data_IF_517381910056
#
_entry.id   IF_517381910056
#
_cell.length_a   1.000
_cell.length_b   1.000
_cell.length_c   1.000
_cell.angle_alpha   90.00
_cell.angle_beta   90.00
_cell.angle_gamma   90.00
#
_symmetry.space_group_name_H-M   'P 1'
#
loop_
_entity.id
_entity.type
_entity.pdbx_description
1 polymer ?
#
# COMPACT_ATOMS: atom_id res chain seq x y z
N UNK A 1 22.38 2.83 -28.79
CA UNK A 1 21.49 3.83 -28.31
C UNK A 1 22.85 3.94 -26.57
N UNK A 2 22.57 5.15 -26.27
CA UNK A 2 23.56 5.62 -24.96
C UNK A 2 22.45 5.15 -23.46
N UNK A 3 23.09 4.45 -22.50
CA UNK A 3 22.67 4.44 -21.36
C UNK A 3 21.68 5.42 -20.77
N UNK A 4 22.22 6.93 -21.31
CA UNK A 4 21.48 7.92 -20.69
C UNK A 4 20.12 8.10 -20.70
N UNK A 5 20.37 8.17 -22.24
CA UNK A 5 18.76 8.14 -22.82
C UNK A 5 17.38 7.44 -22.89
N UNK A 6 17.97 5.94 -21.89
CA UNK A 6 17.53 4.78 -21.36
C UNK A 6 16.93 4.93 -19.94
N UNK A 7 17.90 5.73 -19.18
CA UNK A 7 17.56 5.99 -17.66
C UNK A 7 16.48 6.91 -17.59
N UNK A 8 16.58 8.17 -18.50
CA UNK A 8 16.08 9.13 -18.60
C UNK A 8 14.56 8.74 -19.32
N UNK A 9 14.16 8.04 -20.25
CA UNK A 9 12.83 7.27 -20.90
C UNK A 9 11.97 6.63 -19.01
N UNK A 10 13.18 5.68 -18.51
CA UNK A 10 12.17 5.28 -17.16
C UNK A 10 11.82 5.95 -16.01
N UNK A 11 12.61 7.37 -16.34
CA UNK A 11 12.12 8.44 -14.75
C UNK A 11 10.81 8.88 -16.04
N UNK A 12 10.34 9.24 -16.77
CA UNK A 12 9.12 9.68 -17.67
C UNK A 12 8.04 8.45 -17.91
N UNK A 13 8.50 7.23 -17.45
CA UNK A 13 7.34 6.61 -18.01
C UNK A 13 6.46 6.04 -16.32
N UNK A 14 7.31 6.57 -15.16
CA UNK A 14 6.77 6.19 -13.95
C UNK A 14 5.42 7.01 -13.31
N UNK A 15 4.96 8.30 -14.36
CA UNK A 15 4.19 9.12 -13.57
C UNK A 15 2.92 8.71 -14.50
N UNK A 16 3.39 8.07 -15.81
CA UNK A 16 2.01 7.71 -16.22
C UNK A 16 1.56 6.29 -16.18
N UNK A 17 2.32 5.13 -15.66
CA UNK A 17 2.19 4.22 -15.36
C UNK A 17 0.89 4.03 -14.24
N UNK A 18 0.70 4.62 -13.28
CA UNK A 18 0.10 4.77 -12.14
C UNK A 18 -1.43 5.36 -12.82
N UNK A 19 -1.48 6.64 -14.01
CA UNK A 19 -2.64 6.98 -14.06
C UNK A 19 -2.87 6.11 -15.13
N UNK A 20 -2.61 5.45 -15.87
CA UNK A 20 -3.07 4.59 -16.86
C UNK A 20 -3.90 3.36 -15.73
N UNK A 21 -3.44 2.72 -14.82
CA UNK A 21 -3.74 1.62 -13.95
C UNK A 21 -5.18 2.54 -13.44
N UNK A 22 -4.87 3.36 -12.93
CA UNK A 22 -6.46 3.84 -12.59
C UNK A 22 -7.17 4.31 -13.73
N UNK A 23 -6.90 5.20 -14.75
CA UNK A 23 -7.65 4.94 -16.02
C UNK A 23 -8.45 3.49 -16.34
N UNK A 24 -7.59 2.68 -16.09
CA UNK A 24 -8.25 0.93 -16.74
C UNK A 24 -9.00 0.63 -15.54
N UNK A 25 -8.91 0.84 -14.36
CA UNK A 25 -9.71 0.68 -12.79
C UNK A 25 -11.20 0.85 -13.22
N UNK A 26 -11.45 2.57 -13.43
CA UNK A 26 -12.09 3.47 -13.33
C UNK A 26 -12.85 2.99 -15.45
N UNK A 27 -12.06 2.33 -16.25
CA UNK A 27 -12.92 1.85 -17.31
C UNK A 27 -13.86 0.55 -16.70
N UNK A 28 -12.92 -0.36 -16.10
CA UNK A 28 -13.81 -1.88 -16.18
C UNK A 28 -15.03 -1.49 -14.70
N UNK A 29 -14.93 -0.77 -13.89
CA UNK A 29 -15.99 -0.72 -12.76
C UNK A 29 -16.48 1.29 -12.39
N UNK A 30 -17.29 2.08 -13.40
CA UNK A 30 -17.20 3.09 -13.18
C UNK A 30 -18.18 3.49 -12.15
N UNK A 31 -19.26 2.86 -11.28
CA UNK A 31 -20.08 3.43 -10.70
C UNK A 31 -19.40 2.42 -9.37
N UNK A 32 -18.98 1.28 -9.32
CA UNK A 32 -18.60 1.02 -8.02
C UNK A 32 -17.35 1.40 -7.49
N UNK A 33 -15.93 1.69 -7.93
CA UNK A 33 -15.19 2.58 -7.80
C UNK A 33 -15.16 3.66 -7.01
N UNK A 34 -16.07 5.06 -7.53
CA UNK A 34 -16.09 5.82 -6.73
C UNK A 34 -16.91 5.99 -5.74
N UNK A 35 -18.00 5.19 -5.35
CA UNK A 35 -18.35 4.18 -4.32
C UNK A 35 -17.68 3.64 -3.07
N UNK A 36 -16.38 3.00 -3.36
CA UNK A 36 -15.53 2.41 -2.76
C UNK A 36 -14.84 4.24 -2.02
N UNK A 37 -14.51 4.22 -3.18
CA UNK A 37 -13.56 5.60 -2.35
C UNK A 37 -14.33 6.19 -1.92
N UNK A 38 -16.14 6.78 -2.14
CA UNK A 38 -16.64 7.61 -1.05
C UNK A 38 -16.74 6.92 0.38
N UNK A 39 -16.65 5.44 0.24
CA UNK A 39 -16.73 4.66 2.07
C UNK A 39 -15.42 4.59 2.42
N UNK A 40 -14.27 4.47 1.75
CA UNK A 40 -13.11 4.81 2.31
C UNK A 40 -12.78 6.30 3.24
N UNK A 41 -13.48 7.43 2.17
CA UNK A 41 -13.13 8.82 2.71
C UNK A 41 -13.65 8.51 4.21
N UNK A 42 -15.18 8.03 3.73
CA UNK A 42 -16.00 8.33 5.23
C UNK A 42 -15.64 7.35 6.18
N UNK A 43 -15.05 6.29 6.38
CA UNK A 43 -14.59 5.60 6.99
C UNK A 43 -13.06 6.72 7.76
N UNK A 44 -12.51 6.63 6.96
CA UNK A 44 -11.67 7.51 7.44
C UNK A 44 -11.87 8.83 8.10
N UNK A 45 -12.86 9.71 8.04
CA UNK A 45 -12.98 10.86 9.16
C UNK A 45 -13.85 10.15 10.01
N UNK A 46 -14.47 9.19 9.96
CA UNK A 46 -15.15 8.64 11.09
C UNK A 46 -14.38 8.05 12.25
N UNK A 47 -12.76 7.53 11.56
CA UNK A 47 -11.86 6.86 12.60
C UNK A 47 -10.83 8.52 13.37
N UNK A 48 -11.12 9.33 12.15
CA UNK A 48 -10.51 10.51 13.10
C UNK A 48 -11.50 11.32 13.82
N UNK A 49 -12.34 10.81 13.83
CA UNK A 49 -13.12 11.80 14.86
C UNK A 49 -13.52 11.46 16.14
N UNK A 50 -12.75 9.70 16.32
CA UNK A 50 -12.77 8.99 17.44
C UNK A 50 -11.68 9.22 18.32
N UNK A 51 -10.62 10.54 17.35
CA UNK A 51 -9.77 11.04 18.29
C UNK A 51 -9.90 12.15 18.84
N UNK A 52 -11.05 12.75 18.88
CA UNK A 52 -11.58 14.21 18.99
C UNK A 52 -12.62 14.32 20.37
N UNK A 53 -13.05 12.92 20.63
CA UNK A 53 -13.88 12.23 21.26
C UNK A 53 -13.23 12.27 22.51
N UNK A 54 -11.95 11.48 22.58
CA UNK A 54 -11.44 11.47 23.69
C UNK A 54 -11.01 12.64 24.41
N UNK A 55 -10.67 13.67 23.58
CA UNK A 55 -10.35 15.28 24.41
C UNK A 55 -11.91 15.94 24.79
N UNK A 56 -13.08 15.78 23.93
CA UNK A 56 -14.01 16.02 24.48
C UNK A 56 -14.92 15.62 26.22
N UNK A 57 -14.34 14.36 26.17
CA UNK A 57 -14.60 13.52 26.90
C UNK A 57 -13.93 13.92 28.84
N UNK A 58 -12.09 14.47 28.13
CA UNK A 58 -11.70 14.93 29.03
C UNK A 58 -12.20 16.17 29.51
N UNK A 59 -12.32 16.84 28.67
CA UNK A 59 -12.83 18.54 28.92
C UNK A 59 -14.02 17.96 30.12
N UNK A 60 -14.67 17.69 29.86
CA UNK A 60 -16.48 17.33 30.35
C UNK A 60 -15.70 16.89 31.98
N UNK A 61 -14.53 15.55 32.00
CA UNK A 61 -14.48 15.17 33.09
C UNK A 61 -14.08 16.09 34.41
N UNK A 62 -12.64 17.28 33.18
CA UNK A 62 -11.62 18.04 34.18
C UNK A 62 -12.79 19.57 34.84
N UNK A 63 -14.65 19.70 33.74
CA UNK A 63 -14.96 20.63 34.12
C UNK A 63 -16.01 19.81 35.51
N UNK A 64 -16.39 18.50 35.46
CA UNK A 64 -17.12 17.82 36.64
C UNK A 64 -16.33 18.05 37.75
N UNK A 65 -14.96 17.80 37.72
CA UNK A 65 -13.92 17.56 38.38
C UNK A 65 -13.73 18.76 39.69
N UNK A 66 -13.78 19.67 38.97
CA UNK A 66 -13.42 21.35 39.25
C UNK A 66 -15.05 21.39 40.14
N UNK A 67 -15.86 21.11 39.49
CA UNK A 67 -17.24 21.61 40.14
C UNK A 67 -17.93 21.10 41.11
N UNK A 68 -17.47 19.17 40.93
CA UNK A 68 -17.70 18.69 41.83
C UNK A 68 -19.52 18.11 41.55
N UNK A 69 -20.14 18.14 40.82
CA UNK A 69 -21.86 18.18 40.02
C UNK A 69 -21.24 17.26 39.47
N UNK A 70 -21.42 16.13 39.49
CA UNK A 70 -21.80 14.75 38.36
C UNK A 70 -23.26 14.27 38.61
N UNK A 71 -24.17 15.16 38.65
CA UNK A 71 -25.19 14.36 38.13
C UNK A 71 -25.66 15.47 37.07
N UNK A 72 -25.35 16.82 36.68
CA UNK A 72 -25.11 17.49 35.38
C UNK A 72 -24.18 16.83 34.62
N UNK A 73 -23.31 15.98 34.83
CA UNK A 73 -21.95 15.25 33.99
C UNK A 73 -22.61 13.90 33.26
N UNK A 74 -23.89 13.64 34.10
CA UNK A 74 -24.00 12.14 33.50
C UNK A 74 -24.45 12.35 32.08
N UNK A 75 -25.64 13.40 31.84
CA UNK A 75 -26.19 12.91 30.63
C UNK A 75 -25.16 13.42 29.59
N UNK A 76 -24.73 14.61 29.70
CA UNK A 76 -23.33 14.96 28.80
C UNK A 76 -22.79 13.31 28.40
N UNK A 77 -22.22 13.00 29.39
CA UNK A 77 -21.52 11.90 28.95
C UNK A 77 -22.05 10.71 28.12
N UNK A 78 -23.12 10.75 28.70
CA UNK A 78 -24.00 9.82 27.71
C UNK A 78 -24.49 9.82 26.68
N UNK A 79 -24.92 11.15 26.69
CA UNK A 79 -24.78 12.00 25.17
C UNK A 79 -24.10 11.80 24.22
N UNK A 80 -22.76 11.89 24.56
CA UNK A 80 -21.46 11.63 23.74
C UNK A 80 -20.90 10.17 23.35
N UNK A 81 -21.23 9.78 24.49
CA UNK A 81 -20.81 8.10 24.00
C UNK A 81 -21.97 7.35 23.58
N UNK A 82 -23.19 7.80 23.41
CA UNK A 82 -24.44 7.22 21.95
C UNK A 82 -24.03 7.82 20.87
N UNK A 83 -23.57 9.42 20.87
CA UNK A 83 -22.98 9.67 19.66
C UNK A 83 -21.88 9.11 18.85
N UNK A 84 -21.26 8.85 19.80
CA UNK A 84 -20.29 7.76 19.15
C UNK A 84 -20.43 6.32 18.88
N UNK A 85 -21.25 5.86 19.73
CA UNK A 85 -21.68 4.53 19.51
C UNK A 85 -21.88 4.41 18.19
N UNK A 86 -23.33 5.32 17.66
CA UNK A 86 -23.87 5.16 16.62
C UNK A 86 -22.71 5.53 15.53
N UNK A 87 -21.88 6.87 15.24
CA UNK A 87 -21.11 6.89 14.44
C UNK A 87 -19.80 5.67 14.00
N UNK A 88 -19.24 5.31 15.14
CA UNK A 88 -18.57 3.71 14.99
C UNK A 88 -19.50 2.87 14.42
N UNK A 89 -20.70 2.92 14.69
CA UNK A 89 -21.96 1.59 13.99
C UNK A 89 -22.13 1.83 12.26
N UNK A 90 -22.06 3.17 12.10
CA UNK A 90 -22.39 3.68 10.64
C UNK A 90 -20.80 3.14 10.19
N UNK A 91 -19.74 3.63 11.05
CA UNK A 91 -18.34 2.94 10.20
C UNK A 91 -17.69 1.25 9.92
N UNK A 92 -18.49 1.13 10.60
CA UNK A 92 -18.33 -0.16 10.86
C UNK A 92 -19.10 -0.96 9.53
N UNK A 93 -20.61 -0.38 9.23
CA UNK A 93 -21.39 -0.85 8.23
C UNK A 93 -20.82 -0.24 6.82
N UNK A 94 -20.28 0.94 6.94
CA UNK A 94 -19.66 1.49 6.05
C UNK A 94 -18.35 0.55 5.64
N UNK A 95 -17.52 0.34 6.50
CA UNK A 95 -16.47 -0.53 6.49
C UNK A 95 -16.44 -1.64 5.80
N UNK A 96 -17.49 -2.83 5.89
CA UNK A 96 -18.20 -3.72 5.49
C UNK A 96 -18.17 -3.37 3.91
N UNK A 97 -18.99 -2.54 3.88
CA UNK A 97 -19.81 -2.44 2.49
C UNK A 97 -18.20 -2.25 1.62
N UNK A 98 -17.10 -1.38 1.79
CA UNK A 98 -16.00 -0.27 0.93
C UNK A 98 -15.48 -1.94 0.96
N UNK A 99 -14.92 -2.77 1.99
CA UNK A 99 -14.16 -3.93 1.80
C UNK A 99 -15.28 -4.76 1.03
N UNK A 100 -15.99 -5.41 1.26
CA UNK A 100 -16.64 -6.55 0.35
C UNK A 100 -16.93 -5.79 -0.95
N UNK A 101 -17.07 -4.55 -1.58
CA UNK A 101 -16.81 -3.67 -2.92
C UNK A 101 -15.56 -4.06 -3.70
N UNK A 102 -14.42 -3.55 -2.85
CA UNK A 102 -13.29 -3.44 -3.26
C UNK A 102 -12.86 -5.26 -3.57
N UNK A 103 -13.74 -6.28 -3.13
CA UNK A 103 -13.06 -7.56 -3.10
C UNK A 103 -13.30 -7.98 -4.35
N UNK A 104 -14.76 -7.23 -4.90
CA UNK A 104 -15.53 -7.77 -6.20
C UNK A 104 -14.34 -6.89 -7.39
N UNK A 105 -14.34 -5.50 -7.07
CA UNK A 105 -13.48 -5.10 -7.82
C UNK A 105 -11.71 -5.53 -8.29
N UNK A 106 -11.48 -5.62 -6.82
CA UNK A 106 -10.08 -6.50 -7.45
C UNK A 106 -10.21 -7.97 -7.85
N UNK A 107 -10.97 -8.53 -7.88
CA UNK A 107 -11.01 -10.08 -8.54
C UNK A 107 -11.57 -9.85 -9.64
N UNK A 108 -12.68 -9.15 -9.77
CA UNK A 108 -12.82 -8.55 -11.23
C UNK A 108 -12.11 -8.45 -12.41
N UNK A 109 -11.24 -6.79 -11.90
CA UNK A 109 -10.10 -6.52 -12.90
C UNK A 109 -8.75 -7.79 -12.99
N UNK A 110 -8.96 -8.25 -11.88
CA UNK A 110 -7.34 -9.48 -12.19
C UNK A 110 -8.30 -10.58 -13.55
N UNK A 111 -9.44 -10.88 -13.40
CA UNK A 111 -10.09 -11.45 -14.17
C UNK A 111 -9.76 -10.53 -15.55
N UNK A 112 -10.42 -9.46 -16.25
CA UNK A 112 -10.38 -8.83 -16.91
C UNK A 112 -9.19 -8.39 -17.61
N UNK A 113 -8.18 -8.13 -16.66
CA UNK A 113 -6.69 -8.04 -16.83
C UNK A 113 -6.43 -9.02 -17.55
N UNK A 114 -6.61 -10.34 -16.92
CA UNK A 114 -5.73 -11.83 -17.69
C UNK A 114 -6.18 -12.20 -18.85
N UNK A 115 -7.86 -11.68 -19.13
CA UNK A 115 -8.58 -12.09 -20.69
C UNK A 115 -7.86 -10.87 -21.50
N UNK A 116 -7.38 -9.69 -21.41
CA UNK A 116 -6.92 -8.63 -21.91
C UNK A 116 -5.51 -9.35 -22.41
N UNK A 117 -4.81 -9.59 -21.85
CA UNK A 117 -3.56 -9.87 -21.92
C UNK A 117 -3.32 -11.48 -22.55
N UNK A 118 -3.98 -12.26 -22.49
CA UNK A 118 -4.51 -13.23 -22.66
C UNK A 118 -5.29 -13.38 -24.29
N UNK A 119 -6.02 -12.46 -24.89
CA UNK A 119 -6.29 -12.35 -26.10
C UNK A 119 -5.29 -11.29 -27.15
N UNK A 120 -4.62 -10.64 -26.18
CA UNK A 120 -3.06 -9.54 -26.80
C UNK A 120 -2.02 -11.06 -26.78
N UNK A 121 -1.77 -11.94 -26.24
CA UNK A 121 -1.11 -13.12 -26.79
C UNK A 121 -1.30 -13.89 -28.02
N UNK A 122 -2.87 -14.03 -28.08
CA UNK A 122 -3.08 -14.62 -29.21
C UNK A 122 -2.61 -14.10 -30.45
N UNK A 123 -1.82 -12.50 -30.32
CA UNK A 123 -1.95 -12.26 -31.66
C UNK A 123 -0.59 -11.51 -31.70
N UNK A 124 -0.12 -12.04 -30.89
CA UNK A 124 1.56 -11.90 -30.54
C UNK A 124 2.83 -12.78 -32.36
N UNK A 125 3.14 -12.20 -32.96
CA UNK A 125 4.11 -13.22 -33.68
C UNK A 125 4.53 -14.05 -33.29
N UNK A 126 4.86 -15.40 -33.61
CA UNK A 126 5.72 -16.40 -33.68
C UNK A 126 7.32 -16.08 -33.23
N UNK A 127 7.63 -14.91 -33.83
CA UNK A 127 8.99 -14.67 -33.01
C UNK A 127 9.30 -14.30 -31.67
N UNK A 128 8.04 -13.64 -31.84
CA UNK A 128 8.09 -13.54 -30.05
C UNK A 128 8.32 -14.45 -29.04
N UNK A 129 7.74 -15.71 -28.88
CA UNK A 129 7.26 -16.69 -28.74
C UNK A 129 8.96 -17.81 -28.87
N UNK A 130 9.69 -17.72 -30.02
CA UNK A 130 11.03 -18.06 -30.37
C UNK A 130 11.97 -17.17 -29.41
N UNK A 131 12.03 -16.09 -28.72
CA UNK A 131 12.77 -15.15 -27.86
C UNK A 131 12.27 -15.13 -26.71
N UNK A 132 11.24 -15.27 -26.19
CA UNK A 132 11.11 -15.43 -24.63
C UNK A 132 10.90 -16.30 -24.23
N UNK A 133 11.08 -16.90 -22.64
CA UNK A 133 10.61 -17.97 -22.21
C UNK A 133 9.24 -18.53 -21.56
N UNK A 134 9.00 -19.80 -21.78
CA UNK A 134 7.32 -19.86 -21.43
C UNK A 134 7.57 -19.61 -20.11
N UNK A 135 7.97 -19.88 -19.29
CA UNK A 135 8.39 -19.79 -17.65
C UNK A 135 8.30 -18.03 -17.17
N UNK A 136 8.69 -17.20 -18.19
CA UNK A 136 8.85 -15.95 -18.36
C UNK A 136 7.51 -15.30 -18.51
N UNK A 137 6.79 -15.65 -19.49
CA UNK A 137 5.64 -15.78 -20.15
C UNK A 137 4.37 -15.58 -18.81
N UNK A 138 4.90 -16.97 -18.54
CA UNK A 138 4.06 -17.31 -17.34
C UNK A 138 3.82 -16.11 -15.88
N UNK A 139 4.85 -15.92 -15.75
CA UNK A 139 5.27 -15.35 -14.50
C UNK A 139 4.41 -14.35 -14.82
N UNK A 140 4.37 -13.05 -15.98
CA UNK A 140 3.38 -12.17 -16.26
C UNK A 140 2.11 -12.51 -15.72
N UNK A 141 1.65 -13.68 -15.83
CA UNK A 141 0.58 -13.75 -15.85
C UNK A 141 -0.33 -14.30 -14.65
N UNK A 142 0.82 -14.59 -13.95
CA UNK A 142 0.85 -15.12 -12.23
C UNK A 142 1.29 -14.11 -11.20
N UNK A 143 2.48 -13.41 -11.43
CA UNK A 143 3.28 -12.65 -9.95
C UNK A 143 2.83 -11.15 -10.84
N UNK A 144 3.19 -11.07 -11.74
CA UNK A 144 2.85 -9.37 -11.89
C UNK A 144 1.42 -9.25 -12.04
N UNK A 145 0.38 -9.68 -12.21
CA UNK A 145 -0.75 -9.52 -12.18
C UNK A 145 -1.17 -9.94 -11.05
N UNK A 146 -0.87 -10.97 -10.05
CA UNK A 146 -0.75 -10.64 -8.32
C UNK A 146 -0.35 -9.48 -7.36
N UNK A 147 0.82 -8.88 -8.07
CA UNK A 147 1.42 -7.74 -7.54
C UNK A 147 0.57 -6.68 -8.18
N UNK A 148 -0.15 -6.60 -9.30
CA UNK A 148 -1.08 -5.41 -9.57
C UNK A 148 -2.48 -5.83 -8.47
N UNK A 149 -2.69 -6.89 -8.28
CA UNK A 149 -3.86 -7.48 -7.53
C UNK A 149 -3.80 -6.80 -6.09
N UNK A 150 -2.46 -6.65 -5.27
CA UNK A 150 -2.09 -6.33 -4.07
C UNK A 150 -1.84 -4.46 -3.92
N UNK A 151 -1.18 -4.14 -5.34
CA UNK A 151 -1.65 -2.49 -5.50
C UNK A 151 -3.43 -2.07 -5.32
N UNK A 152 -4.10 -2.67 -6.39
CA UNK A 152 -5.65 -2.04 -6.22
C UNK A 152 -6.50 -2.84 -4.97
N UNK A 153 -5.85 -3.82 -4.37
CA UNK A 153 -6.93 -4.10 -3.03
C UNK A 153 -6.34 -3.55 -1.81
N UNK A 154 -4.74 -3.31 -1.75
CA UNK A 154 -4.60 -2.68 -0.83
C UNK A 154 -3.77 -1.33 -0.20
N UNK A 155 -2.83 -1.46 -1.46
CA UNK A 155 -1.85 -0.46 -1.77
C UNK A 155 -2.36 1.24 -2.09
N UNK A 156 -3.08 1.19 -2.97
CA UNK A 156 -3.86 2.37 -3.43
C UNK A 156 -5.34 2.76 -2.24
N UNK A 157 -6.21 1.57 -1.52
CA UNK A 157 -6.70 2.50 -0.49
C UNK A 157 -5.88 2.43 0.64
N UNK A 158 -4.88 1.85 1.37
CA UNK A 158 -3.81 2.45 2.02
C UNK A 158 -3.68 3.84 2.03
N UNK A 159 -2.94 4.43 0.69
CA UNK A 159 -2.39 5.47 0.45
C UNK A 159 -3.13 6.16 0.72
N UNK A 160 -4.66 5.84 0.15
CA UNK A 160 -6.10 7.12 0.21
C UNK A 160 -6.36 7.61 1.95
N UNK A 161 -7.07 6.02 2.22
CA UNK A 161 -6.60 6.33 3.91
C UNK A 161 -5.90 6.95 4.52
N UNK A 162 -4.54 6.94 4.69
CA UNK A 162 -3.24 7.32 5.25
C UNK A 162 -3.52 9.14 5.10
N UNK A 163 -3.23 9.53 3.62
CA UNK A 163 -3.49 10.73 3.46
C UNK A 163 -4.58 11.61 3.70
N UNK A 164 -5.51 10.88 3.84
CA UNK A 164 -7.03 11.36 4.36
C UNK A 164 -6.95 12.17 6.13
N UNK A 165 -6.00 10.85 6.92
CA UNK A 165 -6.25 10.44 7.83
C UNK A 165 -5.31 11.66 8.50
N UNK A 166 -3.81 11.81 7.67
CA UNK A 166 -2.83 12.68 7.81
C UNK A 166 -3.07 14.49 8.03
N UNK A 167 -4.10 14.43 6.69
CA UNK A 167 -4.53 15.82 6.26
C UNK A 167 -5.31 16.20 7.45
N UNK A 168 -6.29 14.97 7.71
CA UNK A 168 -7.44 15.39 9.25
C UNK A 168 -6.99 15.93 10.11
N UNK A 169 -5.91 14.90 10.91
CA UNK A 169 -4.79 14.85 11.83
C UNK A 169 -4.61 16.29 12.26
N UNK A 170 -3.61 16.74 10.89
CA UNK A 170 -2.99 17.93 10.49
C UNK A 170 -4.38 19.46 10.90
N UNK A 171 -5.33 19.23 10.50
CA UNK A 171 -6.25 20.43 10.47
C UNK A 171 -6.56 20.19 11.96
N UNK A 172 -7.23 19.11 13.03
CA UNK A 172 -7.35 18.81 14.17
C UNK A 172 -6.36 19.48 14.26
N UNK A 173 -5.12 18.88 14.60
CA UNK A 173 -4.20 19.86 15.71
C UNK A 173 -3.88 21.36 15.73
N UNK A 174 -3.81 21.79 14.07
CA UNK A 174 -3.76 23.46 13.85
C UNK A 174 -4.93 24.31 14.40
N UNK A 175 -6.28 23.64 14.37
CA UNK A 175 -7.50 23.98 15.39
C UNK A 175 -6.81 24.47 16.69
N UNK A 176 -6.38 23.19 17.13
CA UNK A 176 -6.14 23.31 18.93
C UNK A 176 -5.17 23.62 19.10
N UNK A 177 -3.90 23.54 19.24
CA UNK A 177 -2.68 24.21 19.20
C UNK A 177 -1.52 24.06 18.41
N UNK A 178 -1.47 25.39 17.15
CA UNK A 178 0.09 25.39 16.75
C UNK A 178 0.94 25.34 17.08
N UNK A 179 1.62 25.00 18.34
CA UNK A 179 2.54 25.17 19.45
C UNK A 179 2.82 24.05 19.01
N UNK A 180 1.88 22.67 19.56
CA UNK A 180 2.16 21.48 19.28
C UNK A 180 2.55 20.80 17.91
N UNK A 181 1.80 21.34 17.18
CA UNK A 181 1.73 20.66 15.66
C UNK A 181 3.27 21.06 15.55
N UNK A 182 3.37 22.80 15.90
CA UNK A 182 5.12 22.80 15.50
C UNK A 182 6.16 21.91 15.45
N UNK A 183 6.32 21.40 17.28
CA UNK A 183 6.81 20.55 17.91
C UNK A 183 6.98 18.78 16.70
N UNK A 184 5.54 18.26 16.60
CA UNK A 184 5.44 16.69 16.24
C UNK A 184 6.14 17.26 14.54
N UNK A 185 6.12 18.10 13.81
CA UNK A 185 6.28 18.63 12.66
C UNK A 185 8.07 18.82 12.68
N UNK A 186 8.43 19.13 13.70
CA UNK A 186 9.84 19.30 13.81
C UNK A 186 10.27 17.89 13.79
N UNK A 187 9.76 17.23 14.68
CA UNK A 187 9.46 15.62 15.26
C UNK A 187 9.69 14.97 14.03
N UNK A 188 8.66 14.76 12.86
CA UNK A 188 8.92 13.91 11.63
C UNK A 188 9.81 14.49 10.79
N UNK A 189 10.04 15.84 11.22
CA UNK A 189 11.65 16.51 9.89
C UNK A 189 12.57 15.66 10.20
N UNK A 190 13.10 15.59 11.94
CA UNK A 190 14.44 15.20 12.56
C UNK A 190 14.26 13.45 12.35
N UNK A 191 13.19 12.75 12.13
CA UNK A 191 12.62 11.41 12.20
C UNK A 191 13.16 11.36 10.78
N UNK A 192 12.43 12.07 9.70
CA UNK A 192 12.76 11.73 8.45
C UNK A 192 14.42 11.59 7.75
N UNK A 193 14.81 12.95 8.17
CA UNK A 193 16.11 12.96 8.13
C UNK A 193 16.98 11.75 8.59
N UNK A 194 16.96 11.52 10.28
CA UNK A 194 17.65 10.38 10.80
C UNK A 194 17.33 9.01 10.22
N UNK A 195 16.05 8.71 9.53
CA UNK A 195 15.88 7.86 8.47
C UNK A 195 16.60 7.89 6.36
N UNK A 196 16.69 9.22 6.49
CA UNK A 196 17.81 8.92 5.21
C UNK A 196 18.91 8.81 5.26
N UNK A 197 19.52 9.35 6.74
CA UNK A 197 20.79 9.35 6.82
C UNK A 197 21.02 7.34 7.10
N UNK A 198 20.73 6.93 8.04
CA UNK A 198 20.45 5.20 8.49
C UNK A 198 20.17 4.98 7.02
N UNK A 199 19.22 4.94 6.49
CA UNK A 199 18.71 4.22 5.14
C UNK A 199 19.31 4.06 4.51
N UNK A 200 20.08 5.20 4.32
CA UNK A 200 20.92 5.20 3.17
C UNK A 200 22.43 4.65 2.82
N UNK A 201 22.77 4.14 4.16
CA UNK A 201 23.94 3.70 4.02
C UNK A 201 23.67 1.91 4.54
N UNK A 202 22.24 1.70 4.91
CA UNK A 202 21.84 0.44 4.97
C UNK A 202 21.77 -0.16 3.64
N UNK A 203 21.29 0.72 2.79
CA UNK A 203 21.16 -0.12 1.24
C UNK A 203 21.77 0.11 0.41
N UNK A 204 23.57 0.59 0.89
CA UNK A 204 24.53 0.42 0.30
C UNK A 204 25.42 -1.22 0.52
N UNK A 205 25.13 -1.55 2.14
CA UNK A 205 25.13 -3.21 2.46
C UNK A 205 23.70 -4.44 1.65
N UNK A 206 23.11 -3.44 1.57
CA UNK A 206 21.89 -4.50 0.83
C UNK A 206 22.12 -4.88 -0.06
N UNK A 207 23.23 -4.00 -1.28
CA UNK A 207 22.88 -3.69 -2.47
C UNK A 207 24.34 -4.82 -2.66
N UNK A 208 25.03 -4.74 -1.87
CA UNK A 208 26.37 -5.62 -1.17
C UNK A 208 25.73 -7.21 -1.12
N UNK A 209 25.34 -7.31 -0.25
CA UNK A 209 24.48 -8.59 0.34
C UNK A 209 23.92 -9.38 -1.22
N UNK A 210 22.88 -8.34 -1.89
CA UNK A 210 22.17 -8.81 -2.84
C UNK A 210 23.24 -9.39 -3.97
N UNK A 211 24.22 -8.84 -4.05
CA UNK A 211 24.86 -8.99 -5.01
C UNK A 211 25.71 -10.34 -4.64
N UNK A 212 26.46 -10.27 -3.60
CA UNK A 212 27.06 -11.74 -3.24
C UNK A 212 26.15 -13.01 -2.98
N UNK A 213 25.10 -12.51 -2.74
CA UNK A 213 23.34 -13.80 -3.21
C UNK A 213 23.87 -14.30 -4.31
N UNK A 214 23.50 -13.27 -5.61
CA UNK A 214 23.25 -13.75 -6.91
C UNK A 214 24.86 -14.89 -7.15
N UNK A 215 25.84 -14.18 -7.04
CA UNK A 215 26.93 -15.28 -6.79
C UNK A 215 26.53 -16.54 -6.63
N UNK A 216 26.31 -16.52 -5.22
CA UNK A 216 26.19 -17.97 -4.51
C UNK A 216 24.76 -18.66 -5.52
N UNK A 217 23.67 -17.91 -5.69
CA UNK A 217 22.76 -18.36 -6.45
C UNK A 217 22.79 -18.88 -7.75
N UNK A 218 23.98 -18.30 -8.18
CA UNK A 218 24.29 -18.84 -9.95
C UNK A 218 25.47 -20.41 -9.69
N UNK A 219 26.03 -19.64 -8.60
CA UNK A 219 26.89 -21.28 -8.46
C UNK A 219 25.75 -22.19 -8.09
N UNK A 220 25.12 -22.16 -7.27
CA UNK A 220 24.11 -23.13 -7.07
C UNK A 220 23.30 -24.11 -8.20
N UNK A 221 22.97 -22.56 -9.01
CA UNK A 221 22.05 -22.86 -10.50
C UNK A 221 23.13 -23.74 -11.32
N UNK A 222 24.32 -23.53 -12.13
CA UNK A 222 25.07 -24.10 -12.41
C UNK A 222 25.40 -25.37 -11.87
N UNK A 223 25.83 -25.73 -10.67
CA UNK A 223 25.71 -26.84 -10.16
C UNK A 223 24.32 -28.25 -10.35
N UNK A 224 23.50 -27.48 -10.79
CA UNK A 224 22.23 -28.33 -10.01
C UNK A 224 22.00 -28.23 -11.74
N UNK A 225 22.51 -27.61 -12.54
CA UNK A 225 22.22 -28.12 -13.92
C UNK A 225 23.24 -28.53 -14.95
N UNK A 226 24.19 -28.85 -13.73
CA UNK A 226 25.26 -29.76 -14.20
C UNK A 226 25.23 -30.89 -13.58
N UNK A 227 24.22 -31.17 -12.57
CA UNK A 227 24.31 -31.87 -11.43
C UNK A 227 24.40 -33.90 -11.86
N UNK A 228 24.43 -33.81 -13.32
CA UNK A 228 24.78 -35.39 -14.04
C UNK A 228 26.38 -35.29 -14.47
N UNK A 229 26.99 -34.31 -14.68
CA UNK A 229 28.28 -33.79 -14.74
C UNK A 229 28.90 -33.77 -13.56
N UNK A 230 28.73 -33.42 -12.60
CA UNK A 230 29.39 -33.56 -11.45
C UNK A 230 29.04 -35.09 -10.96
N UNK A 231 28.26 -35.77 -10.71
CA UNK A 231 28.25 -37.41 -10.27
C UNK A 231 28.63 -38.10 -11.50
N UNK A 232 29.29 -37.93 -12.62
CA UNK A 232 29.95 -38.79 -13.62
C UNK A 232 31.29 -38.73 -13.25
N UNK A 233 31.61 -37.19 -12.95
CA UNK A 233 33.28 -37.44 -12.60
C UNK A 233 33.73 -37.33 -11.34
N UNK A 234 32.30 -37.64 -10.25
CA UNK A 234 32.64 -37.72 -9.17
C UNK A 234 33.35 -36.41 -7.87
N UNK A 235 33.05 -35.32 -8.72
CA UNK A 235 33.27 -34.10 -8.41
C UNK A 235 32.35 -33.15 -7.61
N UNK A 236 31.68 -34.21 -6.63
CA UNK A 236 30.41 -33.68 -5.43
C UNK A 236 31.23 -33.03 -4.43
N UNK A 237 32.27 -33.21 -3.54
CA UNK A 237 33.26 -32.23 -2.59
C UNK A 237 33.65 -30.77 -2.92
N UNK A 238 33.72 -30.79 -4.81
CA UNK A 238 34.08 -29.78 -5.19
C UNK A 238 32.99 -28.57 -5.59
N UNK A 239 31.88 -29.24 -5.68
CA UNK A 239 30.53 -28.56 -5.84
C UNK A 239 29.69 -28.35 -4.66
N UNK A 240 30.10 -28.07 -3.82
CA UNK A 240 29.62 -28.58 -2.40
C UNK A 240 30.10 -26.67 -2.07
#
# INVERSE_FOLDING_TARGET
MSKATTAERALNRKSGTMSRLIKTLFGFYPVLLPLVVAGVVLCAVINSIGATFLQSALQIIGESWQSGDWEAAQPKIAQLVTTLACIYGVGILSSLFWNRAMAIITQGSLEKLREKMFNRMQDLPIRYFDTHQRGDIMSHYTNDIDTLRQMISQSLPNLLMTTIVIVTVLFIMLYYSVWMCLVIIAGVAFMTFMTKLLGSNSARFFIAQQTELGVVEGHIEEVMNGQKVVKAFCHESAAE
#
